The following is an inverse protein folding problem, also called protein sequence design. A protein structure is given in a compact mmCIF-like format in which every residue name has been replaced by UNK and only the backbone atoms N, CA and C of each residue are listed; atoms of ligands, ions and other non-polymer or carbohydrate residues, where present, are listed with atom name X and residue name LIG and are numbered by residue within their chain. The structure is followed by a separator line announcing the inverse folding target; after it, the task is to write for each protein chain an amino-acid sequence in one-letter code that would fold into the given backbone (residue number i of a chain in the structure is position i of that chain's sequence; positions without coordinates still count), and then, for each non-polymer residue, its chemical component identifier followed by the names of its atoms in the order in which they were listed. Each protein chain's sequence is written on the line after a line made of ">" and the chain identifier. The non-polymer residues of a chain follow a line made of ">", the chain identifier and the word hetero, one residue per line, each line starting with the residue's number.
data_IF_535778610876
#
_entry.id   IF_535778610876
#
_cell.length_a   1.000
_cell.length_b   1.000
_cell.length_c   1.000
_cell.angle_alpha   90.00
_cell.angle_beta   90.00
_cell.angle_gamma   90.00
#
_symmetry.space_group_name_H-M   'P 1'
#
loop_
_entity.id
_entity.type
_entity.pdbx_description
1 polymer ?
#
# COMPACT_ATOMS: atom_id res chain seq x y z
N UNK A 1 3.40 -12.75 -11.97
CA UNK A 1 4.86 -12.70 -11.39
C UNK A 1 4.66 -13.28 -9.73
N UNK A 2 3.35 -12.83 -9.38
CA UNK A 2 2.90 -13.63 -7.81
C UNK A 2 1.16 -14.58 -7.78
N UNK A 3 1.46 -15.57 -8.83
CA UNK A 3 0.63 -16.89 -8.91
C UNK A 3 0.50 -17.34 -7.73
N UNK A 4 -0.11 -18.55 -6.92
CA UNK A 4 -0.17 -19.38 -5.70
C UNK A 4 0.84 -20.07 -5.86
N UNK A 5 1.14 -20.45 -6.90
CA UNK A 5 2.16 -21.60 -7.29
C UNK A 5 3.89 -20.89 -7.27
N UNK A 6 3.74 -19.79 -7.47
CA UNK A 6 4.89 -19.09 -7.30
C UNK A 6 5.27 -18.71 -5.71
N UNK A 7 4.34 -18.36 -5.19
CA UNK A 7 4.07 -17.89 -4.05
C UNK A 7 4.46 -18.78 -3.05
N UNK A 8 4.04 -20.14 -3.16
CA UNK A 8 4.17 -21.46 -2.63
C UNK A 8 5.85 -22.02 -2.26
N UNK A 9 6.49 -21.60 -3.17
CA UNK A 9 7.70 -21.86 -3.55
C UNK A 9 8.66 -21.22 -2.23
N UNK A 10 7.95 -19.78 -2.22
CA UNK A 10 8.60 -18.71 -1.10
C UNK A 10 7.55 -19.33 0.41
N UNK A 11 7.08 -19.97 0.51
CA UNK A 11 6.40 -20.36 2.22
C UNK A 11 5.30 -20.06 2.23
N UNK A 12 4.59 -19.36 1.22
CA UNK A 12 3.10 -18.72 1.42
C UNK A 12 2.65 -19.86 1.29
N UNK A 13 1.48 -20.35 2.49
CA UNK A 13 0.22 -20.86 2.38
C UNK A 13 -0.63 -20.74 1.66
N UNK A 14 -1.73 -21.16 0.37
CA UNK A 14 -2.57 -21.25 0.22
C UNK A 14 -3.83 -20.18 0.48
N UNK A 15 -4.14 -20.95 2.13
CA UNK A 15 -5.03 -20.35 2.90
C UNK A 15 -4.46 -19.21 3.45
N UNK A 16 -3.70 -17.93 3.36
CA UNK A 16 -3.31 -17.56 4.08
C UNK A 16 -3.06 -15.95 2.58
N UNK A 17 -3.51 -16.44 1.19
CA UNK A 17 -3.53 -15.48 0.47
C UNK A 17 -4.72 -15.01 0.35
N UNK A 18 -4.85 -13.67 0.04
CA UNK A 18 -5.88 -13.16 -0.51
C UNK A 18 -6.59 -13.10 -1.52
N UNK A 19 -7.83 -13.34 -1.74
CA UNK A 19 -8.17 -13.04 -3.58
C UNK A 19 -8.32 -12.14 -3.88
N UNK A 20 -7.22 -11.59 -4.89
CA UNK A 20 -7.29 -10.13 -5.25
C UNK A 20 -8.30 -10.05 -6.81
N UNK A 21 -8.82 -8.91 -6.61
CA UNK A 21 -9.84 -9.05 -8.31
C UNK A 21 -8.47 -8.59 -9.42
N UNK A 22 -8.57 -8.51 -10.54
CA UNK A 22 -7.74 -7.85 -11.56
C UNK A 22 -7.83 -6.23 -11.38
N UNK A 23 -7.00 -5.94 -12.03
CA UNK A 23 -6.90 -4.87 -12.12
C UNK A 23 -7.59 -3.70 -10.75
N UNK A 24 -7.08 -4.11 -9.77
CA UNK A 24 -7.88 -3.00 -8.46
C UNK A 24 -7.18 -2.69 -7.50
N UNK A 25 -6.20 -1.55 -7.77
CA UNK A 25 -5.36 -0.82 -6.88
C UNK A 25 -5.90 -0.30 -6.05
N UNK A 26 -6.79 0.34 -6.38
CA UNK A 26 -8.07 1.07 -5.43
C UNK A 26 -8.33 -0.12 -4.34
N UNK A 27 -8.05 -0.65 -4.10
CA UNK A 27 -8.43 -2.03 -2.97
C UNK A 27 -6.80 -2.39 -2.27
N UNK A 28 -6.01 -2.24 -2.59
CA UNK A 28 -4.62 -1.90 -2.38
C UNK A 28 -4.30 -0.86 -1.32
N UNK A 29 -4.29 -1.07 -0.12
CA UNK A 29 -3.93 -0.62 1.04
C UNK A 29 -2.71 0.45 1.24
N UNK A 30 -1.97 -0.11 0.67
CA UNK A 30 -0.27 -0.31 0.03
C UNK A 30 -0.05 1.29 -0.53
N UNK A 31 -0.89 1.67 -1.62
CA UNK A 31 -0.78 2.70 -2.53
C UNK A 31 -0.98 4.01 -1.48
N UNK A 32 -1.64 3.85 -0.39
CA UNK A 32 -1.85 5.25 0.09
C UNK A 32 -0.99 4.88 1.44
N UNK A 33 -0.48 4.02 1.64
CA UNK A 33 1.12 4.05 2.29
C UNK A 33 2.02 4.58 1.40
N UNK A 34 2.24 3.90 0.42
CA UNK A 34 3.47 5.17 -0.88
C UNK A 34 2.98 6.40 -0.87
N UNK A 35 1.72 6.88 -1.13
CA UNK A 35 1.72 8.44 -1.32
C UNK A 35 1.89 9.15 0.40
N UNK A 36 1.38 8.28 1.34
CA UNK A 36 1.99 8.89 2.48
C UNK A 36 3.45 8.91 2.97
N UNK A 37 4.27 8.01 2.76
CA UNK A 37 5.92 7.61 2.82
C UNK A 37 6.25 9.10 1.51
N UNK A 38 5.74 8.86 0.02
CA UNK A 38 6.26 9.73 -0.43
C UNK A 38 5.98 11.75 -0.13
N UNK A 39 4.87 11.58 0.43
CA UNK A 39 4.93 13.20 1.23
C UNK A 39 5.71 13.42 2.09
N UNK A 40 6.11 12.06 3.10
CA UNK A 40 7.03 12.43 3.95
C UNK A 40 8.70 12.48 4.01
N UNK A 41 8.89 11.82 2.98
CA UNK A 41 10.26 11.83 2.38
C UNK A 41 10.88 13.40 2.09
N UNK A 42 9.29 13.79 1.14
CA UNK A 42 9.47 15.05 0.40
C UNK A 42 9.11 16.55 0.77
N UNK A 43 8.76 16.15 2.60
CA UNK A 43 8.54 16.75 3.00
C UNK A 43 8.90 18.33 2.86
N UNK A 44 8.55 20.18 3.07
CA UNK A 44 9.17 20.82 3.37
C UNK A 44 9.82 20.86 2.02
N UNK A 45 9.69 20.27 1.20
CA UNK A 45 10.30 20.27 -0.82
C UNK A 45 11.70 20.04 -0.35
N UNK A 46 12.36 19.01 0.63
CA UNK A 46 13.58 18.33 0.42
C UNK A 46 13.90 17.54 -0.71
N UNK A 47 15.04 17.83 -1.29
CA UNK A 47 15.74 17.31 -2.36
C UNK A 47 16.85 16.31 -2.28
N UNK A 48 17.55 15.21 -3.00
CA UNK A 48 18.47 14.41 -2.25
C UNK A 48 19.16 14.46 -3.47
N UNK A 49 20.88 14.62 -3.65
CA UNK A 49 21.94 14.44 -4.90
C UNK A 49 21.95 13.06 -4.80
N UNK A 50 21.94 12.35 -4.22
CA UNK A 50 22.41 10.74 -4.30
C UNK A 50 21.18 9.87 -3.95
N UNK A 51 21.52 8.54 -4.39
CA UNK A 51 20.15 7.43 -3.95
C UNK A 51 20.92 7.34 -2.69
N UNK A 52 21.83 7.15 -1.95
CA UNK A 52 21.70 7.01 -0.93
C UNK A 52 21.12 7.46 -0.27
N UNK A 53 21.61 9.23 0.05
CA UNK A 53 21.01 10.06 0.72
C UNK A 53 19.35 9.96 0.69
N UNK A 54 18.62 9.53 -0.40
CA UNK A 54 17.44 9.17 -0.56
C UNK A 54 16.93 7.92 -0.31
N UNK A 55 17.31 6.84 -0.09
CA UNK A 55 17.57 5.90 0.85
C UNK A 55 17.25 5.29 2.14
N UNK A 56 18.61 6.38 2.89
CA UNK A 56 18.34 6.68 4.53
C UNK A 56 17.35 7.96 4.88
N UNK A 57 16.88 8.65 3.87
CA UNK A 57 15.46 9.58 4.17
C UNK A 57 14.15 8.59 3.96
N UNK A 58 14.25 7.81 2.77
CA UNK A 58 12.96 6.80 2.58
C UNK A 58 13.12 6.20 4.14
N UNK A 59 13.82 5.17 4.51
CA UNK A 59 14.24 4.11 6.30
C UNK A 59 13.66 4.95 6.99
N UNK A 60 13.95 6.23 7.54
CA UNK A 60 13.90 7.57 8.40
C UNK A 60 12.54 8.04 8.27
N UNK A 61 11.95 8.21 7.00
CA UNK A 61 10.39 8.61 6.99
C UNK A 61 9.86 7.48 6.98
N UNK A 62 9.44 6.30 6.99
CA UNK A 62 8.80 4.75 7.12
C UNK A 62 9.15 4.76 8.52
N UNK A 63 10.14 4.76 9.61
CA UNK A 63 10.31 4.63 10.72
C UNK A 63 9.53 5.66 11.58
N UNK A 64 9.33 7.06 11.18
CA UNK A 64 8.83 7.74 11.77
C UNK A 64 7.06 7.88 11.36
N UNK A 65 6.97 6.86 10.42
CA UNK A 65 5.51 6.73 10.38
C UNK A 65 4.67 6.51 11.54
N UNK A 66 3.81 6.67 12.03
CA UNK A 66 3.23 6.01 13.25
C UNK A 66 2.15 4.77 13.03
N UNK A 67 2.29 3.85 14.03
CA UNK A 67 0.87 2.62 13.50
C UNK A 67 -0.38 2.81 13.60
N UNK A 68 -0.75 3.92 13.77
CA UNK A 68 -2.28 4.52 13.77
C UNK A 68 -2.59 5.57 12.23
N UNK A 69 -1.30 5.67 11.79
CA UNK A 69 -1.62 6.43 10.44
C UNK A 69 -1.96 4.81 9.49
N UNK A 70 -1.22 3.65 9.88
CA UNK A 70 -1.27 2.64 9.37
C UNK A 70 -2.59 1.90 9.65
N UNK A 71 -3.02 1.92 10.86
CA UNK A 71 -4.52 1.69 10.95
C UNK A 71 -5.61 2.46 9.83
N UNK A 72 -5.04 3.02 10.43
CA UNK A 72 -6.56 4.14 9.92
C UNK A 72 -6.47 3.90 8.01
N UNK A 73 -5.44 3.87 7.50
CA UNK A 73 -5.07 3.25 6.17
C UNK A 73 -6.18 1.38 6.06
N UNK A 74 -5.56 1.14 6.80
CA UNK A 74 -6.40 -0.52 6.94
C UNK A 74 -7.93 -0.68 7.34
N UNK A 75 -8.44 0.74 8.25
CA UNK A 75 -10.02 0.41 8.34
C UNK A 75 -10.42 0.73 7.41
N UNK A 76 -10.11 1.81 6.52
CA UNK A 76 -11.05 1.94 5.25
C UNK A 76 -10.78 1.23 4.33
N UNK A 77 -10.39 0.01 4.18
CA UNK A 77 -10.89 -1.24 3.72
C UNK A 77 -12.09 -1.49 3.02
N UNK A 78 -13.32 -1.38 4.64
CA UNK A 78 -14.28 -2.01 4.73
C UNK A 78 -15.12 -0.84 3.60
N UNK A 79 -14.60 0.48 4.26
CA UNK A 79 -15.62 1.48 3.25
C UNK A 79 -15.33 1.18 2.05
N UNK A 80 -14.08 1.17 1.42
CA UNK A 80 -13.53 1.16 -0.34
C UNK A 80 -14.40 -0.08 -0.98
N UNK A 81 -14.93 -1.62 0.20
CA UNK A 81 -15.59 -2.32 -0.57
C UNK A 81 -16.98 -2.32 -0.27
N UNK A 82 -17.83 -1.73 0.29
CA UNK A 82 -18.99 -0.89 0.45
C UNK A 82 -18.99 0.07 -1.08
N UNK A 83 -18.43 0.77 -1.11
CA UNK A 83 -18.12 1.49 -2.42
C UNK A 83 -17.72 1.01 -3.69
N UNK A 84 -17.03 0.05 -3.83
CA UNK A 84 -17.02 -0.88 -4.81
C UNK A 84 -18.10 -2.00 -5.10
N UNK A 85 -18.65 -2.31 -4.12
CA UNK A 85 -20.30 -3.18 -4.38
C UNK A 85 -21.49 -2.14 -4.56
N UNK A 86 -21.21 -0.80 -4.15
CA UNK A 86 -22.55 -0.13 -4.73
C UNK A 86 -21.77 0.26 -6.30
N UNK A 87 -20.59 0.28 -6.45
CA UNK A 87 -19.83 0.49 -8.04
C UNK A 87 -20.12 -0.33 -8.75
N UNK A 88 -20.86 -1.75 -8.66
CA UNK A 88 -21.05 -2.93 -9.51
C UNK A 88 -19.71 -3.62 -9.85
N UNK A 89 -18.50 -3.37 -9.25
CA UNK A 89 -17.42 -3.65 -9.08
C UNK A 89 -16.38 -2.59 -10.27
N UNK A 90 -16.87 -1.19 -10.37
CA UNK A 90 -16.39 0.11 -11.75
C UNK A 90 -15.69 0.30 -10.28
N UNK A 91 -14.55 1.45 -11.02
CA UNK A 91 -13.78 2.18 -9.98
C UNK A 91 -14.20 2.82 -9.25
N UNK A 92 -13.61 3.03 -7.81
CA UNK A 92 -14.18 3.83 -7.25
C UNK A 92 -12.90 5.04 -6.66
N UNK A 93 -13.60 6.47 -6.25
CA UNK A 93 -12.89 7.22 -6.24
C UNK A 93 -12.18 7.01 -4.43
N UNK A 94 -11.57 6.98 -3.74
CA UNK A 94 -10.97 7.16 -2.40
C UNK A 94 -9.55 7.72 -2.09
#
# INVERSE_FOLDING_TARGET
>A
CYTCEALSKFGFKEGRLMMWPACSPDLNPIENFWSLLKSKVYESGKQFSSKNCLWEAIQSSAAAIHKDAIKNLTDSMSNRLIKVISAKGDYIHY
#
